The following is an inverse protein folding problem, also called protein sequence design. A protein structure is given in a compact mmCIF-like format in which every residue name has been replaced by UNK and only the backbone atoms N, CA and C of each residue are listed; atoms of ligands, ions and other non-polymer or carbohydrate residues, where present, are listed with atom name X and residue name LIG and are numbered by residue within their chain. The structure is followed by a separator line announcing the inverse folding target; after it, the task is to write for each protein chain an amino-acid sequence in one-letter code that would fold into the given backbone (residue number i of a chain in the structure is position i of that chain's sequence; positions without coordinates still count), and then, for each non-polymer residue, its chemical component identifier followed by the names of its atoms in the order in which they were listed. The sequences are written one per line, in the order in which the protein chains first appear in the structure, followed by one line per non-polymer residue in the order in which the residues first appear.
data_IF_127298954319
#
_entry.id   IF_127298954319
#
_cell.length_a   1.000
_cell.length_b   1.000
_cell.length_c   1.000
_cell.angle_alpha   90.00
_cell.angle_beta   90.00
_cell.angle_gamma   90.00
#
_symmetry.space_group_name_H-M   'P 1'
#
loop_
_entity.id
_entity.type
_entity.pdbx_description
1 polymer ?
#
# COMPACT_ATOMS: atom_id res chain seq x y z
N UNK A 1 -11.97 -11.19 39.83
CA UNK A 1 -10.60 -10.85 40.57
C UNK A 1 -8.64 -10.98 39.38
N UNK A 2 -8.50 -9.67 40.10
CA UNK A 2 -7.11 -9.53 39.70
C UNK A 2 -6.14 -10.91 39.38
N UNK A 3 -5.78 -11.29 38.59
CA UNK A 3 -5.18 -12.68 38.91
C UNK A 3 -3.37 -12.54 39.44
N UNK A 4 -2.91 -11.86 38.93
CA UNK A 4 -1.55 -11.50 39.42
C UNK A 4 -0.52 -10.44 39.68
N UNK A 5 -0.91 -9.80 40.76
CA UNK A 5 0.23 -9.22 41.99
C UNK A 5 1.28 -10.31 42.04
N UNK A 6 0.73 -11.66 42.01
CA UNK A 6 1.86 -12.65 42.97
C UNK A 6 2.48 -13.42 42.29
N UNK A 7 2.39 -13.56 41.00
CA UNK A 7 3.02 -14.09 39.96
C UNK A 7 4.39 -13.23 39.35
N UNK A 8 4.59 -12.20 39.40
CA UNK A 8 5.69 -11.84 38.99
C UNK A 8 6.95 -12.32 39.48
N UNK A 9 7.15 -13.24 41.04
CA UNK A 9 8.28 -13.81 41.06
C UNK A 9 8.41 -15.25 41.14
N UNK A 10 7.42 -15.77 40.28
CA UNK A 10 7.28 -17.17 40.31
C UNK A 10 7.80 -17.77 39.34
N UNK A 11 9.02 -17.09 38.84
CA UNK A 11 10.10 -17.51 38.27
C UNK A 11 10.48 -19.53 37.30
N UNK A 12 10.54 -20.15 38.72
CA UNK A 12 10.50 -21.13 38.81
C UNK A 12 9.59 -22.53 38.33
N UNK A 13 8.49 -21.87 38.24
CA UNK A 13 6.82 -22.58 38.34
C UNK A 13 6.82 -23.15 36.77
N UNK A 14 6.56 -24.31 36.71
CA UNK A 14 6.35 -25.11 35.78
C UNK A 14 4.83 -25.38 35.17
N UNK A 15 3.85 -25.46 36.42
CA UNK A 15 2.65 -25.79 36.01
C UNK A 15 1.73 -24.85 37.04
N UNK A 16 0.95 -24.31 36.09
CA UNK A 16 -0.32 -23.36 36.51
C UNK A 16 -1.54 -24.18 36.13
N UNK A 17 -2.44 -24.15 37.11
CA UNK A 17 -4.27 -24.46 36.69
C UNK A 17 -4.97 -23.82 37.73
N UNK A 18 -5.62 -23.21 36.46
CA UNK A 18 -6.78 -21.85 36.63
C UNK A 18 -7.80 -22.69 36.04
N UNK A 19 -7.87 -23.35 35.99
CA UNK A 19 -9.34 -24.02 35.46
C UNK A 19 -10.44 -23.99 36.55
N UNK A 20 -11.87 -23.57 36.24
CA UNK A 20 -12.84 -23.95 36.53
C UNK A 20 -13.38 -22.74 37.62
N UNK A 21 -12.62 -21.06 37.00
CA UNK A 21 -12.76 -19.84 37.78
C UNK A 21 -13.83 -18.93 36.53
N UNK A 22 -13.94 -17.82 37.04
CA UNK A 22 -14.57 -16.90 36.39
C UNK A 22 -13.74 -15.61 35.51
N UNK A 23 -12.65 -15.63 34.91
CA UNK A 23 -12.06 -15.32 34.65
C UNK A 23 -12.22 -14.63 32.90
N UNK A 24 -12.36 -13.24 32.82
CA UNK A 24 -12.84 -13.07 31.35
C UNK A 24 -12.21 -12.42 30.47
N UNK A 25 -11.00 -11.51 31.11
CA UNK A 25 -10.04 -11.07 30.20
C UNK A 25 -9.11 -11.09 30.94
N UNK A 26 -7.92 -11.82 29.88
CA UNK A 26 -6.57 -11.62 30.31
C UNK A 26 -5.41 -10.40 29.99
N UNK A 27 -5.20 -9.80 30.64
CA UNK A 27 -4.35 -8.62 30.05
C UNK A 27 -2.71 -9.11 29.70
N UNK A 28 -1.82 -8.06 29.01
CA UNK A 28 -0.75 -8.61 28.64
C UNK A 28 0.09 -8.73 29.93
N UNK A 29 -0.01 -7.99 30.91
CA UNK A 29 0.68 -8.69 32.45
C UNK A 29 0.20 -9.56 33.15
N UNK A 30 -0.96 -10.28 32.70
CA UNK A 30 -1.13 -11.40 33.55
C UNK A 30 -0.35 -12.45 33.96
N UNK A 31 0.24 -12.92 33.05
CA UNK A 31 1.25 -14.21 33.10
C UNK A 31 3.09 -13.90 33.02
N UNK A 32 2.92 -12.33 33.23
CA UNK A 32 4.00 -11.74 33.70
C UNK A 32 5.15 -12.82 34.78
N UNK A 33 6.69 -12.87 34.20
CA UNK A 33 7.04 -13.29 35.44
C UNK A 33 7.23 -15.04 35.24
N UNK A 34 6.63 -15.65 34.27
CA UNK A 34 6.18 -17.20 34.12
C UNK A 34 7.09 -18.06 33.36
N UNK A 35 8.25 -17.27 33.35
CA UNK A 35 8.95 -17.57 31.99
C UNK A 35 9.37 -19.09 32.03
N UNK A 36 9.62 -20.07 33.14
CA UNK A 36 10.00 -21.32 33.30
C UNK A 36 7.98 -22.55 33.04
N UNK A 37 7.27 -21.74 32.44
CA UNK A 37 5.97 -22.01 32.60
C UNK A 37 5.75 -23.69 31.26
N UNK A 38 5.78 -24.33 31.36
CA UNK A 38 5.38 -25.47 30.59
C UNK A 38 4.23 -25.98 30.03
N UNK A 39 3.30 -25.85 31.12
CA UNK A 39 1.50 -25.80 31.17
C UNK A 39 0.93 -25.52 31.66
N UNK A 40 -0.48 -24.37 31.15
CA UNK A 40 -0.93 -23.74 31.66
C UNK A 40 -2.48 -24.42 31.57
N UNK A 41 -3.14 -24.55 32.65
CA UNK A 41 -4.71 -24.86 32.14
C UNK A 41 -5.67 -23.41 32.76
N UNK A 42 -6.61 -22.96 31.63
CA UNK A 42 -7.11 -21.80 31.43
C UNK A 42 -8.67 -22.11 31.39
N UNK A 43 -8.93 -23.97 30.99
CA UNK A 43 -9.94 -24.18 30.75
C UNK A 43 -11.26 -23.70 31.98
N UNK A 44 -12.62 -24.47 31.39
CA UNK A 44 -14.01 -23.79 32.42
C UNK A 44 -13.57 -22.32 32.86
N UNK A 45 -13.54 -21.23 32.00
CA UNK A 45 -13.57 -19.99 32.57
C UNK A 45 -14.17 -19.23 31.55
N UNK A 46 -14.64 -18.05 31.58
CA UNK A 46 -15.35 -17.06 30.65
C UNK A 46 -14.09 -16.18 29.82
N UNK A 47 -13.23 -16.94 29.45
CA UNK A 47 -12.12 -16.08 28.47
C UNK A 47 -12.55 -15.74 27.00
N UNK A 48 -12.71 -14.45 26.70
CA UNK A 48 -13.03 -14.11 25.69
C UNK A 48 -11.44 -13.02 24.76
N UNK A 49 -11.44 -12.99 23.39
CA UNK A 49 -10.42 -12.24 23.44
C UNK A 49 -10.77 -11.59 22.19
N UNK A 50 -10.71 -10.42 22.57
CA UNK A 50 -11.29 -8.72 21.95
C UNK A 50 -10.55 -8.95 20.11
N UNK A 51 -11.79 -8.77 19.58
CA UNK A 51 -11.39 -9.02 17.79
C UNK A 51 -11.06 -7.62 17.70
N UNK A 52 -9.63 -7.52 17.05
CA UNK A 52 -9.33 -5.81 16.47
C UNK A 52 -10.47 -5.73 15.62
N UNK A 53 -11.39 -6.20 15.03
CA UNK A 53 -12.20 -5.95 14.01
C UNK A 53 -13.86 -5.48 15.04
N UNK A 54 -14.23 -5.73 16.33
CA UNK A 54 -15.05 -5.21 16.26
C UNK A 54 -15.40 -3.71 16.49
N UNK A 55 -15.70 -2.65 15.34
CA UNK A 55 -16.42 -2.05 15.02
C UNK A 55 -17.56 -2.53 15.72
N UNK A 56 -18.07 -2.18 16.54
CA UNK A 56 -19.73 -2.54 17.26
C UNK A 56 -20.46 -1.45 16.28
N UNK A 57 -20.71 -2.41 14.99
CA UNK A 57 -22.27 -1.80 14.36
C UNK A 57 -23.18 -1.96 14.48
N UNK A 58 -23.01 -0.93 15.88
CA UNK A 58 -24.26 -0.29 17.33
C UNK A 58 -24.97 0.54 16.62
N UNK A 59 -25.66 0.65 15.46
CA UNK A 59 -26.77 1.61 15.37
C UNK A 59 -27.22 1.29 13.75
N UNK A 60 -28.85 0.79 14.25
CA UNK A 60 -28.83 0.23 12.66
C UNK A 60 -28.89 0.64 11.76
N UNK A 61 -28.97 -0.21 10.74
CA UNK A 61 -29.53 0.06 8.97
C UNK A 61 -30.63 -1.01 8.36
N UNK A 62 -31.56 0.19 7.94
CA UNK A 62 -32.62 -0.89 7.94
C UNK A 62 -32.22 -1.68 6.57
N UNK A 63 -33.12 -2.71 6.25
CA UNK A 63 -32.56 -3.53 4.79
C UNK A 63 -32.10 -2.86 3.66
N UNK A 64 -31.58 -2.73 2.50
CA UNK A 64 -31.64 -2.46 1.17
C UNK A 64 -32.85 -2.78 0.41
N UNK A 65 -34.09 -1.67 0.22
CA UNK A 65 -34.43 -1.48 -0.61
C UNK A 65 -33.97 -0.34 -1.54
N UNK A 66 -34.06 -0.77 -2.85
CA UNK A 66 -33.53 0.13 -3.98
C UNK A 66 -32.59 0.88 -4.25
N UNK A 67 -31.54 0.62 -5.44
CA UNK A 67 -31.35 1.54 -6.19
C UNK A 67 -30.09 2.93 -6.05
N UNK A 68 -29.06 3.23 -5.36
CA UNK A 68 -28.35 3.90 -6.23
C UNK A 68 -26.78 3.71 -5.71
N UNK A 69 -26.09 3.68 -7.28
CA UNK A 69 -24.53 3.57 -6.91
C UNK A 69 -23.87 4.70 -5.91
N UNK A 70 -22.31 4.09 -4.94
CA UNK A 70 -21.89 4.95 -4.25
C UNK A 70 -20.47 3.88 -3.79
N UNK A 71 -19.63 4.11 -4.99
CA UNK A 71 -18.14 3.27 -5.21
C UNK A 71 -17.22 4.09 -4.04
N UNK A 72 -17.48 3.69 -2.61
CA UNK A 72 -16.34 3.59 -1.86
C UNK A 72 -15.03 2.93 -1.99
N UNK A 73 -14.03 3.26 -2.40
CA UNK A 73 -12.85 2.37 -2.03
C UNK A 73 -12.43 1.68 -0.98
N UNK A 74 -12.62 0.31 -0.82
CA UNK A 74 -11.86 -0.13 0.21
C UNK A 74 -10.35 -0.08 0.20
N UNK A 75 -10.14 0.70 1.03
CA UNK A 75 -8.50 0.67 1.74
C UNK A 75 -8.00 -0.94 1.62
N UNK A 76 -7.14 -1.59 1.04
CA UNK A 76 -6.30 -2.46 0.97
C UNK A 76 -5.07 -2.32 2.40
N UNK A 77 -5.58 -2.46 3.44
CA UNK A 77 -4.54 -2.10 4.39
C UNK A 77 -3.48 -3.41 4.60
N UNK A 78 -2.28 -2.72 4.98
CA UNK A 78 -1.22 -3.46 4.81
C UNK A 78 -0.74 -4.44 5.79
N UNK A 79 -0.01 -5.42 6.13
CA UNK A 79 0.02 -6.43 7.08
C UNK A 79 0.78 -5.84 7.89
N UNK A 80 0.16 -5.95 9.73
CA UNK A 80 0.49 -5.39 10.94
C UNK A 80 1.81 -4.87 11.23
N UNK A 81 2.91 -4.97 10.45
CA UNK A 81 4.44 -4.81 10.86
C UNK A 81 5.11 -3.37 11.09
N UNK A 82 4.50 -2.28 10.48
CA UNK A 82 5.36 -1.30 10.15
C UNK A 82 5.05 -0.17 11.51
N UNK A 83 3.72 -0.35 12.50
CA UNK A 83 3.51 0.55 13.36
C UNK A 83 4.14 0.57 14.85
N UNK A 84 5.84 0.47 14.80
CA UNK A 84 6.31 0.61 16.07
C UNK A 84 7.37 1.31 15.80
N UNK A 85 7.70 2.53 15.32
CA UNK A 85 8.71 3.50 15.13
C UNK A 85 8.22 5.07 15.10
N UNK A 86 7.50 5.54 15.28
CA UNK A 86 7.00 6.96 15.79
C UNK A 86 6.63 7.32 16.67
N UNK A 87 8.08 7.04 17.91
CA UNK A 87 7.73 8.35 18.79
C UNK A 87 9.34 8.20 19.51
N UNK A 88 10.28 9.26 18.38
CA UNK A 88 10.92 10.21 19.23
C UNK A 88 10.89 11.44 18.39
N UNK A 89 10.64 12.31 19.56
CA UNK A 89 10.75 13.91 18.56
C UNK A 89 10.13 14.58 19.54
N UNK A 90 10.88 15.15 20.64
CA UNK A 90 11.05 16.34 20.97
C UNK A 90 10.52 17.55 20.89
N UNK A 91 9.79 18.06 21.36
CA UNK A 91 9.40 19.33 20.96
C UNK A 91 8.43 20.30 21.69
N UNK A 92 8.54 20.82 22.76
CA UNK A 92 7.43 21.91 23.17
C UNK A 92 7.29 22.99 22.63
N UNK A 93 5.88 23.15 22.69
CA UNK A 93 5.10 24.24 22.32
C UNK A 93 3.44 24.71 23.02
N UNK A 94 3.45 24.82 23.86
CA UNK A 94 2.18 24.98 24.68
C UNK A 94 1.27 25.96 23.73
N UNK A 95 0.06 25.92 23.57
CA UNK A 95 -0.94 27.28 23.20
C UNK A 95 -2.23 26.67 24.37
N UNK A 96 -2.70 27.56 25.06
CA UNK A 96 -3.74 27.36 25.60
C UNK A 96 -5.00 28.38 25.25
N UNK A 97 -6.11 27.73 24.52
CA UNK A 97 -7.45 28.12 24.73
C UNK A 97 -8.60 27.60 24.20
N UNK A 98 -9.49 27.07 24.59
CA UNK A 98 -10.78 26.87 23.98
C UNK A 98 -11.35 25.47 23.92
N UNK A 99 -12.26 25.25 25.21
CA UNK A 99 -13.79 24.61 25.20
C UNK A 99 -13.51 22.73 24.40
N UNK A 100 -12.36 21.92 24.21
CA UNK A 100 -12.55 21.07 24.07
C UNK A 100 -13.42 19.88 25.12
N UNK A 101 -14.90 19.70 24.14
CA UNK A 101 -15.57 18.49 24.51
C UNK A 101 -14.76 17.54 24.00
N UNK A 102 -13.52 16.78 24.34
CA UNK A 102 -12.84 16.00 23.41
C UNK A 102 -14.19 14.84 24.39
N UNK A 103 -14.81 13.92 23.02
CA UNK A 103 -15.13 13.22 23.08
C UNK A 103 -13.99 11.86 23.39
N UNK A 104 -13.40 11.56 24.52
CA UNK A 104 -12.17 10.88 24.76
C UNK A 104 -12.43 9.38 23.81
N UNK A 105 -11.54 9.56 22.72
CA UNK A 105 -11.45 9.05 21.49
C UNK A 105 -11.56 7.15 22.06
N UNK A 106 -11.94 6.40 22.23
CA UNK A 106 -11.66 4.80 22.60
C UNK A 106 -10.80 4.92 22.37
N UNK A 107 -9.63 5.07 23.41
CA UNK A 107 -8.12 4.30 23.69
C UNK A 107 -7.97 3.12 22.58
N UNK A 108 -6.88 3.81 21.52
CA UNK A 108 -6.94 2.64 20.42
C UNK A 108 -6.66 1.24 21.10
N UNK A 109 -7.45 0.22 20.24
CA UNK A 109 -7.66 -0.84 21.06
C UNK A 109 -6.19 -1.87 20.38
N UNK A 110 -4.96 -1.48 21.30
CA UNK A 110 -4.37 -2.42 21.05
C UNK A 110 -4.82 -3.97 20.63
N UNK A 111 -3.75 -4.66 20.27
CA UNK A 111 -4.25 -5.94 20.15
C UNK A 111 -3.61 -6.96 22.05
N UNK A 112 -4.42 -7.21 22.61
CA UNK A 112 -4.26 -8.08 23.74
C UNK A 112 -3.10 -9.19 23.37
N UNK A 113 -2.16 -9.37 24.18
CA UNK A 113 -1.21 -10.13 23.93
C UNK A 113 -1.38 -10.96 25.27
N UNK A 114 -1.81 -12.07 25.41
CA UNK A 114 -2.91 -12.65 26.96
C UNK A 114 -1.51 -13.38 27.07
N UNK A 115 -0.45 -13.58 26.58
CA UNK A 115 -0.08 -15.10 27.28
C UNK A 115 1.73 -14.36 26.72
N UNK A 116 1.52 -12.85 26.92
CA UNK A 116 2.76 -12.21 26.81
C UNK A 116 4.47 -13.21 27.94
N UNK A 117 5.37 -13.32 27.20
CA UNK A 117 6.98 -13.67 27.81
C UNK A 117 6.52 -15.88 28.32
N UNK A 118 5.65 -16.37 27.54
CA UNK A 118 5.11 -17.62 28.35
C UNK A 118 6.20 -18.56 27.23
N UNK A 119 7.68 -18.12 26.93
CA UNK A 119 8.20 -18.72 25.63
C UNK A 119 8.44 -19.88 26.29
N UNK A 120 8.42 -20.55 27.04
CA UNK A 120 8.94 -21.99 27.92
C UNK A 120 7.82 -22.92 27.24
N UNK A 121 6.43 -21.93 27.03
CA UNK A 121 5.49 -22.62 27.64
C UNK A 121 4.59 -24.12 26.17
N UNK A 122 4.62 -25.42 26.86
CA UNK A 122 4.20 -26.50 25.65
C UNK A 122 2.79 -26.86 25.24
N UNK A 123 2.24 -26.95 26.58
CA UNK A 123 0.52 -27.07 26.92
C UNK A 123 -0.27 -25.99 27.27
N UNK A 124 -1.10 -25.78 26.71
CA UNK A 124 -2.40 -25.15 26.89
C UNK A 124 -3.19 -25.05 26.68
N UNK A 125 -4.54 -24.98 28.15
CA UNK A 125 -6.01 -25.80 27.77
C UNK A 125 -6.74 -24.43 28.27
N UNK A 126 -7.60 -23.97 26.66
CA UNK A 126 -8.47 -22.86 26.71
C UNK A 126 -9.94 -23.47 26.17
N UNK A 127 -9.83 -24.86 26.40
CA UNK A 127 -11.23 -25.52 26.21
C UNK A 127 -12.18 -24.70 27.43
N UNK A 128 -13.30 -25.09 27.21
CA UNK A 128 -15.24 -24.41 27.85
C UNK A 128 -14.84 -23.02 28.03
N UNK A 129 -14.57 -22.29 27.20
CA UNK A 129 -14.48 -20.75 27.13
C UNK A 129 -15.46 -20.03 26.38
N UNK A 130 -15.47 -18.73 26.16
CA UNK A 130 -16.22 -17.76 25.05
C UNK A 130 -15.31 -17.47 24.09
N UNK A 131 -13.91 -18.22 23.40
CA UNK A 131 -13.46 -17.49 22.68
C UNK A 131 -13.87 -17.37 21.07
N UNK A 132 -14.17 -16.45 20.44
CA UNK A 132 -14.39 -16.67 19.03
C UNK A 132 -13.63 -16.25 18.07
N UNK A 133 -12.57 -15.18 18.24
CA UNK A 133 -11.62 -15.07 16.91
C UNK A 133 -10.64 -14.84 17.72
N UNK A 134 -9.15 -15.74 16.80
CA UNK A 134 -8.19 -16.44 16.48
C UNK A 134 -7.49 -15.01 15.83
N UNK A 135 -6.01 -14.43 16.70
CA UNK A 135 -5.13 -13.64 15.72
C UNK A 135 -4.00 -14.22 16.00
N UNK A 136 -2.68 -13.86 15.18
CA UNK A 136 -1.39 -14.35 15.37
C UNK A 136 -0.72 -14.15 16.41
N UNK A 137 -1.17 -12.31 16.97
CA UNK A 137 -0.75 -11.64 18.50
C UNK A 137 -1.11 -12.40 19.91
N UNK A 138 -2.24 -13.05 19.55
CA UNK A 138 -2.61 -14.39 20.92
C UNK A 138 -1.65 -15.35 21.12
N UNK A 139 -0.53 -15.26 20.12
CA UNK A 139 0.34 -16.73 20.35
C UNK A 139 1.55 -16.09 20.25
N UNK A 140 2.08 -15.16 20.23
CA UNK A 140 3.42 -14.77 19.48
C UNK A 140 4.79 -14.81 19.98
N UNK A 141 4.52 -15.91 21.22
CA UNK A 141 5.75 -15.68 22.26
C UNK A 141 5.05 -17.18 22.34
N UNK A 142 4.66 -17.71 21.88
CA UNK A 142 4.29 -19.22 22.76
C UNK A 142 5.48 -20.09 21.34
N UNK A 143 6.41 -19.97 20.94
CA UNK A 143 7.30 -20.80 20.32
C UNK A 143 7.51 -22.25 20.27
N UNK A 144 7.16 -22.92 21.46
CA UNK A 144 7.33 -23.50 22.52
C UNK A 144 6.02 -24.55 22.13
N UNK A 145 5.09 -24.22 22.02
CA UNK A 145 3.73 -24.72 22.15
C UNK A 145 3.64 -25.98 21.44
N UNK A 146 3.44 -26.97 21.82
CA UNK A 146 3.17 -28.52 21.06
C UNK A 146 1.74 -29.28 21.15
N UNK A 147 0.97 -28.56 22.27
CA UNK A 147 -0.55 -29.21 22.77
C UNK A 147 -1.14 -27.36 22.76
N UNK A 148 -2.13 -27.25 21.58
CA UNK A 148 -3.18 -26.39 21.86
C UNK A 148 -4.42 -26.84 21.96
N UNK A 149 -5.44 -26.51 23.36
CA UNK A 149 -6.63 -27.12 23.02
C UNK A 149 -8.13 -26.08 23.03
N UNK A 150 -8.53 -26.15 22.24
CA UNK A 150 -9.55 -24.78 22.20
C UNK A 150 -11.21 -25.43 22.33
N UNK A 151 -10.91 -26.80 22.55
CA UNK A 151 -12.51 -27.76 22.27
C UNK A 151 -13.24 -27.08 23.22
N UNK A 152 -14.98 -26.98 23.06
CA UNK A 152 -15.83 -26.52 23.24
C UNK A 152 -16.11 -24.99 23.74
N UNK A 153 -15.61 -23.75 22.47
CA UNK A 153 -15.63 -22.41 22.47
C UNK A 153 -16.55 -22.20 21.23
N UNK A 154 -16.23 -20.58 20.92
CA UNK A 154 -17.31 -20.46 19.73
C UNK A 154 -16.38 -19.90 18.96
N UNK A 155 -15.25 -20.73 18.75
CA UNK A 155 -13.90 -20.04 17.35
C UNK A 155 -15.06 -20.06 16.15
N UNK A 156 -14.49 -19.13 15.21
CA UNK A 156 -15.37 -18.92 14.15
C UNK A 156 -13.94 -19.35 13.09
N UNK A 157 -14.27 -18.68 11.41
CA UNK A 157 -13.00 -19.44 11.03
C UNK A 157 -12.21 -17.68 10.79
N UNK A 158 -11.01 -17.95 10.27
CA UNK A 158 -10.05 -16.83 10.33
C UNK A 158 -9.45 -17.31 8.80
N UNK A 159 -9.57 -15.59 8.29
CA UNK A 159 -8.88 -15.39 6.59
C UNK A 159 -7.76 -15.22 6.81
N UNK A 160 -6.77 -15.16 7.38
CA UNK A 160 -5.56 -15.09 8.15
C UNK A 160 -4.63 -15.63 8.83
N UNK A 161 -3.28 -16.23 8.37
CA UNK A 161 -2.48 -17.14 9.75
C UNK A 161 -2.23 -16.50 10.74
N UNK A 162 -2.72 -17.54 11.47
CA UNK A 162 -3.12 -17.50 12.96
C UNK A 162 -1.77 -18.02 13.77
N UNK A 163 -1.76 -19.46 13.59
CA UNK A 163 -0.16 -20.14 14.42
C UNK A 163 0.71 -20.06 13.45
N UNK A 164 0.82 -19.45 12.24
CA UNK A 164 2.59 -19.09 11.55
C UNK A 164 3.29 -18.93 12.62
N UNK A 165 3.78 -18.99 14.10
CA UNK A 165 4.66 -18.82 14.77
C UNK A 165 5.22 -19.35 15.48
N UNK A 166 3.83 -21.08 15.45
CA UNK A 166 3.48 -21.75 16.74
C UNK A 166 4.50 -22.95 15.74
N UNK A 167 6.19 -22.96 15.86
CA UNK A 167 6.85 -23.79 14.86
C UNK A 167 7.17 -25.31 15.72
N UNK A 168 6.35 -25.11 16.53
CA UNK A 168 6.41 -26.42 17.95
C UNK A 168 4.95 -27.39 17.58
N UNK A 169 3.98 -27.11 16.97
CA UNK A 169 2.73 -27.22 17.39
C UNK A 169 2.26 -28.46 16.65
N UNK A 170 2.02 -29.49 17.57
CA UNK A 170 1.64 -31.00 16.56
C UNK A 170 -0.12 -31.44 17.28
N UNK A 171 -0.16 -30.54 17.87
CA UNK A 171 -2.08 -31.31 18.33
C UNK A 171 -2.90 -30.08 18.45
N UNK A 172 -3.68 -29.37 17.71
CA UNK A 172 -4.40 -28.48 17.60
C UNK A 172 -5.99 -29.03 17.97
N UNK A 173 -6.38 -28.94 19.17
CA UNK A 173 -8.02 -29.40 19.32
C UNK A 173 -8.78 -28.22 19.13
N UNK A 174 -10.06 -28.75 18.32
CA UNK A 174 -10.77 -27.48 17.76
C UNK A 174 -12.24 -27.97 17.63
N UNK A 175 -12.52 -29.39 18.50
CA UNK A 175 -13.76 -29.82 18.21
C UNK A 175 -14.63 -29.05 19.64
N UNK A 176 -15.98 -28.93 18.78
CA UNK A 176 -17.36 -28.69 19.58
C UNK A 176 -17.01 -27.28 19.15
N UNK A 177 -16.89 -26.50 18.26
CA UNK A 177 -16.75 -24.82 17.64
C UNK A 177 -17.56 -24.49 17.24
N UNK A 178 -17.48 -23.18 16.41
CA UNK A 178 -18.71 -23.03 15.24
C UNK A 178 -17.89 -22.74 13.96
N UNK A 179 -17.17 -23.57 13.76
CA UNK A 179 -16.70 -23.47 11.85
C UNK A 179 -17.64 -23.87 10.99
N UNK A 180 -18.10 -23.05 10.43
CA UNK A 180 -18.79 -23.61 9.36
C UNK A 180 -18.04 -23.92 7.77
N UNK A 181 -17.28 -23.48 7.55
CA UNK A 181 -16.22 -23.91 6.34
C UNK A 181 -14.66 -23.67 6.72
N UNK A 182 -13.82 -23.90 5.64
CA UNK A 182 -12.27 -23.98 5.45
C UNK A 182 -11.82 -23.11 4.67
N UNK A 183 -11.15 -22.20 5.19
CA UNK A 183 -10.96 -20.97 4.64
C UNK A 183 -9.32 -21.46 4.19
N UNK A 184 -8.71 -20.34 2.96
CA UNK A 184 -7.42 -20.62 2.74
C UNK A 184 -6.18 -20.60 3.58
N UNK A 185 -6.65 -19.53 4.70
CA UNK A 185 -5.38 -19.40 5.79
C UNK A 185 -5.56 -20.34 6.67
N UNK A 186 -6.93 -20.94 6.89
CA UNK A 186 -7.20 -22.62 7.71
C UNK A 186 -5.91 -23.34 6.93
N UNK A 187 -6.36 -23.61 5.56
CA UNK A 187 -5.53 -24.61 5.13
C UNK A 187 -4.16 -24.58 5.57
N UNK A 188 -3.75 -23.62 4.87
CA UNK A 188 -2.18 -23.38 5.45
C UNK A 188 -1.91 -23.87 6.57
N UNK A 189 -2.36 -23.13 7.81
CA UNK A 189 -2.39 -22.93 8.93
C UNK A 189 -2.65 -24.57 9.11
N UNK A 190 -3.07 -25.34 9.00
CA UNK A 190 -3.42 -27.26 9.08
C UNK A 190 -2.10 -27.81 8.07
N UNK A 191 -1.83 -27.13 7.52
CA UNK A 191 -0.33 -28.14 6.21
C UNK A 191 0.79 -27.41 7.67
N UNK A 192 1.05 -26.72 8.53
CA UNK A 192 2.51 -26.40 9.05
C UNK A 192 2.93 -28.27 9.48
N UNK A 193 4.23 -28.36 9.16
CA UNK A 193 4.83 -29.60 8.89
C UNK A 193 5.02 -30.09 10.63
N UNK A 194 5.05 -29.27 11.47
CA UNK A 194 5.07 -29.78 13.11
C UNK A 194 3.43 -29.91 12.87
N UNK A 195 2.31 -30.12 12.61
CA UNK A 195 1.41 -31.02 13.15
C UNK A 195 1.10 -31.82 12.85
N UNK A 196 0.44 -32.99 13.66
CA UNK A 196 0.60 -34.21 13.59
C UNK A 196 -0.93 -34.81 13.91
N UNK A 197 -1.59 -33.46 14.95
CA UNK A 197 -3.22 -33.68 15.15
C UNK A 197 -3.58 -32.57 14.83
N UNK A 198 -4.84 -32.75 14.15
CA UNK A 198 -6.11 -31.82 14.31
C UNK A 198 -7.41 -32.39 14.68
N UNK A 199 -7.72 -31.89 15.77
CA UNK A 199 -9.52 -32.17 15.60
C UNK A 199 -10.56 -30.88 15.87
N UNK A 200 -11.35 -31.41 14.45
CA UNK A 200 -12.24 -30.31 14.13
C UNK A 200 -13.50 -30.84 14.31
N UNK A 201 -14.00 -32.15 15.11
CA UNK A 201 -15.06 -32.74 15.04
C UNK A 201 -15.98 -32.11 16.00
N UNK A 202 -17.31 -32.11 15.69
CA UNK A 202 -18.29 -31.36 16.12
C UNK A 202 -18.37 -29.78 15.76
N UNK A 203 -17.90 -29.82 14.89
CA UNK A 203 -18.59 -28.26 14.26
C UNK A 203 -19.87 -28.47 13.09
N UNK A 204 -19.75 -27.60 12.63
CA UNK A 204 -21.11 -27.26 11.70
C UNK A 204 -20.89 -26.96 10.22
N UNK A 205 -20.13 -27.96 9.72
CA UNK A 205 -19.07 -27.61 8.57
C UNK A 205 -20.55 -27.85 7.14
N UNK A 206 -20.39 -26.67 6.22
CA UNK A 206 -21.23 -26.50 5.21
C UNK A 206 -19.93 -27.42 4.13
N UNK A 207 -21.01 -27.92 2.94
CA UNK A 207 -20.39 -29.18 2.08
C UNK A 207 -20.03 -28.03 0.83
N UNK A 208 -19.51 -27.25 1.11
CA UNK A 208 -19.21 -26.41 -0.09
C UNK A 208 -17.05 -26.53 -1.11
N UNK A 209 -16.78 -26.19 -1.99
CA UNK A 209 -15.74 -26.11 -2.55
C UNK A 209 -14.66 -25.69 -1.60
N UNK A 210 -14.63 -24.79 -0.72
CA UNK A 210 -13.64 -24.95 0.07
C UNK A 210 -13.37 -26.26 0.91
N UNK A 211 -14.05 -26.66 1.53
CA UNK A 211 -13.87 -28.21 1.90
C UNK A 211 -13.31 -29.48 0.92
N UNK A 212 -13.86 -28.97 -0.49
CA UNK A 212 -13.07 -30.10 -1.00
C UNK A 212 -11.43 -30.13 -1.57
N UNK A 213 -11.01 -28.89 -0.87
CA UNK A 213 -9.19 -28.72 -1.19
C UNK A 213 -8.66 -29.38 -0.16
N UNK A 214 -9.25 -30.10 0.73
CA UNK A 214 -8.89 -30.79 1.81
C UNK A 214 -8.15 -32.10 1.15
N UNK A 215 -9.05 -32.59 0.22
CA UNK A 215 -8.32 -33.64 -0.95
C UNK A 215 -7.40 -33.73 -1.51
N UNK A 216 -6.43 -33.17 -1.56
CA UNK A 216 -5.28 -32.63 -2.14
C UNK A 216 -4.36 -31.85 -1.83
N UNK A 217 -4.84 -30.44 -0.67
CA UNK A 217 -4.10 -29.80 -0.30
C UNK A 217 -3.62 -30.21 1.29
N UNK A 218 -3.64 -30.77 1.93
CA UNK A 218 -3.21 -31.32 3.52
C UNK A 218 -3.21 -32.37 3.33
N UNK A 219 -2.14 -33.34 4.56
CA UNK A 219 -2.14 -34.63 4.68
C UNK A 219 -3.45 -34.84 5.50
N UNK A 220 -4.46 -35.34 5.23
CA UNK A 220 -5.95 -35.61 5.49
C UNK A 220 -5.48 -36.72 6.97
N UNK A 221 -4.46 -37.51 7.18
CA UNK A 221 -4.28 -38.38 8.32
C UNK A 221 -4.13 -37.83 9.43
N UNK A 222 -3.63 -36.20 9.39
CA UNK A 222 -3.72 -35.09 10.86
C UNK A 222 -4.98 -35.66 11.28
N UNK A 223 -5.73 -35.79 10.60
CA UNK A 223 -7.30 -35.13 11.02
C UNK A 223 -7.76 -36.51 11.96
N UNK A 224 -7.99 -35.90 13.25
CA UNK A 224 -8.55 -37.35 14.02
C UNK A 224 -9.57 -37.93 13.64
N UNK A 225 -9.34 -39.27 13.78
CA UNK A 225 -10.78 -39.93 12.77
C UNK A 225 -11.60 -39.26 11.92
N UNK A 226 -10.85 -38.96 10.96
CA UNK A 226 -11.40 -38.38 9.59
C UNK A 226 -12.18 -38.96 9.15
N UNK A 227 -12.94 -40.36 9.30
CA UNK A 227 -14.50 -40.89 9.11
C UNK A 227 -15.63 -40.27 9.59
N UNK A 228 -15.51 -39.59 10.75
CA UNK A 228 -16.41 -39.42 11.49
C UNK A 228 -16.81 -37.50 11.38
N UNK A 229 -15.70 -37.08 9.98
CA UNK A 229 -16.44 -35.69 10.19
C UNK A 229 -17.57 -35.58 8.95
N UNK A 230 -18.59 -34.57 9.10
CA UNK A 230 -19.53 -34.67 8.19
C UNK A 230 -19.65 -33.08 7.64
N UNK A 231 -20.40 -32.84 6.98
CA UNK A 231 -20.80 -31.31 6.16
C UNK A 231 -22.42 -31.56 5.76
N UNK A 232 -23.04 -30.54 6.42
CA UNK A 232 -24.31 -30.14 5.29
C UNK A 232 -24.57 -29.53 3.99
N UNK A 233 -25.48 -29.62 3.31
CA UNK A 233 -25.91 -29.15 2.07
C UNK A 233 -27.21 -29.80 2.11
N UNK A 234 -28.16 -28.38 1.63
CA UNK A 234 -29.50 -28.37 1.29
C UNK A 234 -30.17 -29.29 2.94
N UNK A 235 -29.55 -29.06 3.66
CA UNK A 235 -30.33 -29.86 4.92
C UNK A 235 -29.94 -31.24 4.86
N UNK A 236 -29.24 -32.16 3.70
CA UNK A 236 -28.70 -32.91 4.06
C UNK A 236 -27.36 -33.27 4.87
N UNK A 237 -27.08 -34.28 5.66
CA UNK A 237 -25.40 -34.12 5.90
C UNK A 237 -24.60 -35.69 5.27
N UNK A 238 -23.64 -35.02 4.84
CA UNK A 238 -22.58 -35.87 3.95
C UNK A 238 -21.28 -35.89 4.59
N UNK A 239 -20.70 -37.05 4.95
CA UNK A 239 -19.38 -37.72 5.23
C UNK A 239 -18.41 -36.62 4.21
N UNK A 240 -17.30 -36.09 5.14
CA UNK A 240 -16.10 -35.65 4.32
C UNK A 240 -15.38 -36.00 3.34
N UNK A 241 -15.77 -37.59 3.36
CA UNK A 241 -14.75 -38.99 2.37
C UNK A 241 -16.18 -38.57 1.11
N UNK A 242 -17.34 -38.62 0.99
CA UNK A 242 -17.99 -38.64 0.48
C UNK A 242 -18.70 -37.62 -0.69
N UNK A 243 -18.38 -36.26 -0.09
CA UNK A 243 -18.76 -34.97 -0.35
C UNK A 243 -16.62 -34.72 -1.39
N UNK A 244 -15.61 -35.19 -0.67
CA UNK A 244 -14.68 -34.94 -1.27
C UNK A 244 -14.66 -35.43 -2.32
N UNK A 245 -15.52 -36.97 -2.33
CA UNK A 245 -15.16 -37.90 -3.54
C UNK A 245 -15.96 -37.24 -4.92
N UNK A 246 -17.18 -36.53 -4.56
CA UNK A 246 -18.39 -36.39 -5.67
C UNK A 246 -18.08 -34.88 -5.83
N UNK A 247 -17.61 -34.39 -5.16
CA UNK A 247 -17.51 -32.55 -5.31
C UNK A 247 -17.38 -31.99 -6.78
N UNK A 248 -17.83 -31.74 -7.64
CA UNK A 248 -17.40 -30.91 -8.81
C UNK A 248 -17.22 -29.57 -8.51
N UNK A 249 -15.96 -29.24 -8.30
CA UNK A 249 -15.56 -27.49 -7.90
C UNK A 249 -15.18 -27.26 -9.10
N UNK A 250 -16.56 -25.96 -9.57
CA UNK A 250 -15.54 -25.50 -10.67
C UNK A 250 -14.19 -24.43 -10.07
N UNK A 251 -13.12 -25.06 -10.33
CA UNK A 251 -11.47 -24.71 -10.33
C UNK A 251 -12.62 -23.30 -10.72
N UNK A 252 -11.71 -22.36 -9.67
CA UNK A 252 -11.61 -21.05 -10.38
C UNK A 252 -9.53 -20.90 -10.76
N UNK A 253 -10.04 -22.09 -11.40
CA UNK A 253 -9.04 -21.74 -12.81
C UNK A 253 -9.79 -20.09 -13.19
N UNK A 254 -10.03 -19.38 -13.10
CA UNK A 254 -10.21 -18.10 -13.63
C UNK A 254 -10.77 -18.39 -15.15
N UNK A 255 -11.89 -19.24 -15.37
CA UNK A 255 -12.59 -18.82 -16.72
C UNK A 255 -12.56 -17.33 -17.05
N UNK A 256 -11.17 -16.52 -17.96
CA UNK A 256 -11.04 -15.36 -18.58
C UNK A 256 -12.50 -15.17 -19.33
N UNK A 257 -13.83 -15.43 -18.93
CA UNK A 257 -14.61 -15.24 -19.86
C UNK A 257 -15.48 -15.04 -18.78
N UNK A 258 -15.79 -14.70 -17.69
CA UNK A 258 -16.58 -13.48 -16.73
C UNK A 258 -15.60 -11.94 -17.11
N UNK A 259 -16.23 -11.76 -17.61
CA UNK A 259 -15.76 -9.99 -18.27
C UNK A 259 -16.02 -9.14 -16.90
N UNK A 260 -14.85 -9.76 -15.93
CA UNK A 260 -14.77 -8.93 -14.83
C UNK A 260 -14.44 -7.23 -15.09
N UNK A 261 -15.59 -6.38 -15.36
CA UNK A 261 -15.22 -4.97 -16.30
C UNK A 261 -14.79 -4.15 -15.23
N UNK A 262 -14.02 -4.06 -14.33
CA UNK A 262 -13.60 -3.63 -13.35
C UNK A 262 -12.24 -3.39 -12.83
N UNK A 263 -10.68 -4.82 -13.91
CA UNK A 263 -9.57 -4.21 -14.00
C UNK A 263 -9.19 -3.34 -15.40
N UNK A 264 -9.84 -3.56 -16.14
CA UNK A 264 -9.31 -2.92 -17.93
C UNK A 264 -10.11 -1.48 -17.25
N UNK A 265 -10.94 -1.43 -17.02
CA UNK A 265 -11.50 0.40 -16.65
C UNK A 265 -10.58 0.77 -16.09
N UNK A 266 -9.59 0.51 -14.92
CA UNK A 266 -8.85 1.20 -14.08
C UNK A 266 -7.53 1.36 -14.68
N UNK A 267 -7.08 0.38 -15.91
CA UNK A 267 -5.81 0.76 -16.24
C UNK A 267 -6.09 1.89 -17.47
N UNK A 268 -7.30 1.71 -18.33
CA UNK A 268 -7.75 2.67 -19.11
C UNK A 268 -7.46 4.00 -18.46
N UNK A 269 -8.10 4.05 -17.01
CA UNK A 269 -8.51 6.02 -16.65
C UNK A 269 -7.23 6.52 -15.97
N UNK A 270 -6.20 5.67 -15.43
CA UNK A 270 -4.73 5.86 -15.22
C UNK A 270 -4.03 6.20 -16.45
N UNK A 271 -4.38 5.22 -17.65
CA UNK A 271 -3.35 5.85 -18.79
C UNK A 271 -4.08 7.64 -19.74
N UNK A 272 -5.52 7.21 -19.96
CA UNK A 272 -6.01 8.58 -19.74
C UNK A 272 -5.21 9.70 -18.93
N UNK A 273 -5.54 9.62 -17.71
CA UNK A 273 -4.91 10.75 -17.12
C UNK A 273 -3.78 11.04 -16.65
N UNK A 274 -2.65 10.34 -16.98
CA UNK A 274 -0.99 10.48 -17.23
C UNK A 274 -1.08 11.34 -18.86
N UNK A 275 -1.74 10.87 -19.50
CA UNK A 275 -2.21 11.49 -21.03
C UNK A 275 -2.67 12.96 -21.12
N UNK A 276 -3.53 13.54 -20.37
CA UNK A 276 -4.17 14.71 -20.25
C UNK A 276 -2.87 15.47 -19.47
N UNK A 277 -2.64 15.07 -18.29
CA UNK A 277 -1.61 15.48 -17.64
C UNK A 277 -0.26 16.21 -18.15
N UNK A 278 0.35 14.90 -19.06
CA UNK A 278 1.54 15.36 -20.22
C UNK A 278 1.00 16.42 -21.32
N UNK A 279 -0.24 16.07 -21.56
CA UNK A 279 -0.86 17.40 -22.64
C UNK A 279 -0.96 18.79 -21.84
N UNK A 280 -1.29 19.03 -20.81
CA UNK A 280 -1.01 20.11 -20.26
C UNK A 280 0.30 21.11 -19.70
N UNK A 281 1.04 19.52 -19.45
CA UNK A 281 2.77 20.00 -18.89
C UNK A 281 3.48 20.76 -20.74
N UNK A 282 2.77 19.89 -21.57
CA UNK A 282 3.30 20.51 -23.05
C UNK A 282 2.80 21.85 -23.77
N UNK A 283 1.68 21.94 -23.38
CA UNK A 283 1.26 22.87 -23.40
C UNK A 283 1.44 24.22 -22.83
N UNK A 284 1.48 24.33 -21.56
CA UNK A 284 2.42 25.14 -20.70
C UNK A 284 3.82 25.22 -21.08
N UNK A 285 4.44 24.54 -21.40
CA UNK A 285 6.28 24.74 -21.94
C UNK A 285 6.19 25.15 -23.11
N UNK A 286 5.25 24.69 -24.19
CA UNK A 286 5.15 25.68 -25.26
C UNK A 286 4.50 27.18 -25.40
N UNK A 287 3.65 27.31 -24.23
CA UNK A 287 3.41 28.53 -23.99
C UNK A 287 4.18 29.34 -23.48
N UNK A 288 5.20 29.23 -22.77
CA UNK A 288 6.08 29.75 -21.68
C UNK A 288 7.14 30.05 -22.47
N UNK A 289 7.27 28.92 -23.93
CA UNK A 289 8.61 29.09 -24.41
C UNK A 289 7.77 29.95 -25.91
N UNK A 290 6.91 30.13 -26.05
CA UNK A 290 6.15 30.73 -27.71
C UNK A 290 7.29 32.07 -27.96
N UNK A 291 7.92 32.71 -27.45
CA UNK A 291 8.73 34.04 -27.78
C UNK A 291 9.72 33.24 -28.49
N UNK A 292 10.17 32.36 -27.63
CA UNK A 292 11.83 30.88 -27.98
C UNK A 292 11.49 30.70 -29.26
N UNK A 293 10.40 30.10 -29.53
CA UNK A 293 10.03 29.36 -31.15
C UNK A 293 9.74 30.40 -31.95
N UNK A 294 9.17 31.16 -31.74
CA UNK A 294 9.05 32.93 -32.77
C UNK A 294 10.12 33.15 -32.75
N UNK A 295 10.90 33.42 -31.93
CA UNK A 295 12.79 33.66 -32.74
C UNK A 295 13.64 32.45 -33.13
N UNK A 296 13.39 31.23 -32.86
CA UNK A 296 14.10 29.96 -34.00
C UNK A 296 13.15 30.20 -34.91
N UNK A 297 12.02 30.15 -35.08
CA UNK A 297 11.02 30.45 -36.69
C UNK A 297 12.08 31.42 -37.25
N UNK A 298 12.01 32.42 -37.03
CA UNK A 298 12.75 33.83 -37.41
C UNK A 298 14.07 33.38 -37.74
N UNK A 299 14.98 33.09 -37.01
CA UNK A 299 16.65 32.93 -37.61
C UNK A 299 16.43 31.68 -38.34
N UNK A 300 15.12 30.53 -38.34
CA UNK A 300 15.53 30.07 -39.68
C UNK A 300 15.03 30.72 -40.60
N UNK A 301 13.98 31.47 -40.76
CA UNK A 301 13.82 31.64 -42.19
C UNK A 301 14.62 32.76 -42.59
N UNK A 302 15.39 33.70 -41.94
CA UNK A 302 16.43 34.73 -41.86
C UNK A 302 17.38 33.81 -42.48
N UNK A 303 17.81 32.25 -42.57
CA UNK A 303 18.62 31.21 -43.24
C UNK A 303 18.05 30.99 -44.58
N UNK A 304 16.63 30.77 -44.40
CA UNK A 304 16.01 30.12 -46.07
C UNK A 304 16.16 31.45 -47.08
N UNK A 305 15.43 32.71 -46.36
CA UNK A 305 15.81 33.65 -47.46
C UNK A 305 17.11 34.22 -48.03
N UNK A 306 17.56 33.33 -48.63
CA UNK A 306 19.03 34.18 -49.64
C UNK A 306 18.39 35.26 -50.18
N UNK A 307 18.31 36.36 -49.26
CA UNK A 307 18.17 37.75 -50.01
C UNK A 307 19.89 38.21 -49.66
N UNK A 308 20.75 37.57 -50.24
CA UNK A 308 21.87 37.79 -51.06
C UNK A 308 22.38 38.10 -51.96
N UNK A 309 21.83 38.28 -53.03
CA UNK A 309 21.61 38.85 -54.91
C UNK A 309 21.10 40.57 -53.95
N UNK A 310 21.86 41.06 -53.45
CA UNK A 310 22.68 42.12 -54.83
C UNK A 310 24.00 43.13 -54.00
N UNK A 311 24.40 42.13 -52.86
CA UNK A 311 25.63 43.09 -52.52
C UNK A 311 27.01 43.37 -53.23
N UNK A 312 26.83 42.62 -54.32
CA UNK A 312 28.06 42.45 -55.65
C UNK A 312 28.50 43.28 -56.73
N UNK A 313 27.00 43.75 -56.71
CA UNK A 313 26.47 44.63 -57.53
C UNK A 313 26.99 46.27 -57.44
N UNK A 314 27.51 46.82 -56.07
CA UNK A 314 27.88 48.06 -55.65
C UNK A 314 29.16 48.17 -55.53
N UNK A 315 30.07 49.21 -56.23
CA UNK A 315 30.76 49.69 -55.98
C UNK A 315 31.26 50.25 -55.02
N UNK A 316 30.39 50.75 -53.85
CA UNK A 316 30.58 51.18 -52.62
C UNK A 316 30.32 50.48 -51.72
N UNK A 317 30.92 50.34 -50.49
CA UNK A 317 30.19 49.76 -49.66
C UNK A 317 29.01 50.93 -48.49
N UNK A 318 29.63 52.09 -48.87
CA UNK A 318 28.52 52.96 -48.14
C UNK A 318 28.63 54.44 -49.20
N UNK A 319 27.06 54.70 -48.91
CA UNK A 319 26.76 56.70 -48.50
C UNK A 319 27.29 57.00 -47.67
N UNK A 320 27.82 58.42 -48.21
CA UNK A 320 28.00 59.47 -46.94
C UNK A 320 27.80 60.47 -47.70
N UNK A 321 26.25 61.40 -46.93
CA UNK A 321 25.28 62.43 -47.43
C UNK A 321 25.48 63.09 -46.39
N UNK A 322 26.34 64.67 -46.27
CA UNK A 322 26.67 65.47 -45.33
C UNK A 322 26.30 66.89 -46.07
N UNK A 323 26.49 67.85 -44.89
CA UNK A 323 25.62 69.17 -45.27
C UNK A 323 27.20 70.09 -46.04
N UNK A 324 26.90 71.26 -46.84
CA UNK A 324 28.30 72.01 -47.18
C UNK A 324 29.00 72.41 -45.92
N UNK A 325 28.39 72.27 -44.99
CA UNK A 325 29.33 73.34 -43.77
C UNK A 325 30.48 72.26 -43.33
N UNK A 326 29.91 70.97 -43.31
CA UNK A 326 30.98 69.79 -42.98
C UNK A 326 31.85 68.83 -44.06
N UNK A 327 31.38 69.59 -45.30
CA UNK A 327 33.02 68.95 -46.00
C UNK A 327 34.09 68.74 -45.97
N UNK A 328 34.71 69.85 -45.25
CA UNK A 328 35.93 69.91 -45.01
C UNK A 328 36.57 68.65 -44.08
N UNK A 329 35.68 68.88 -42.41
CA UNK A 329 35.92 67.29 -41.90
C UNK A 329 35.81 66.14 -42.32
N UNK A 330 34.36 66.35 -42.93
CA UNK A 330 34.03 64.59 -44.08
C UNK A 330 35.20 64.26 -44.74
N UNK A 331 35.47 65.03 -45.78
CA UNK A 331 36.84 64.68 -46.48
C UNK A 331 38.22 64.30 -45.89
N UNK A 332 38.53 65.03 -45.13
CA UNK A 332 39.94 64.97 -44.34
C UNK A 332 39.84 64.02 -43.59
N UNK A 333 38.92 63.85 -42.45
CA UNK A 333 38.76 62.92 -41.42
C UNK A 333 38.10 61.49 -41.42
N UNK A 334 36.25 61.48 -41.86
CA UNK A 334 36.52 60.65 -42.03
C UNK A 334 36.40 60.04 -43.23
N UNK A 335 36.54 60.09 -44.56
CA UNK A 335 36.66 59.37 -45.89
C UNK A 335 38.25 58.86 -45.46
N UNK A 336 39.60 59.82 -45.12
CA UNK A 336 40.92 59.39 -45.27
C UNK A 336 40.48 58.21 -43.94
N UNK A 337 39.65 58.11 -42.85
CA UNK A 337 39.54 56.99 -42.44
C UNK A 337 38.94 55.56 -42.56
N UNK A 338 38.32 56.21 -43.50
CA UNK A 338 37.77 54.57 -44.46
C UNK A 338 38.44 54.16 -45.10
N UNK A 339 38.56 54.79 -46.47
CA UNK A 339 39.98 54.40 -47.78
C UNK A 339 41.21 54.23 -47.29
N UNK A 340 42.10 54.30 -46.27
CA UNK A 340 43.07 54.37 -45.68
C UNK A 340 43.74 53.12 -44.76
N UNK A 341 41.96 52.59 -44.83
CA UNK A 341 41.59 51.70 -43.66
C UNK A 341 42.66 52.31 -42.48
N UNK A 342 41.54 53.08 -41.77
CA UNK A 342 41.96 53.67 -40.70
C UNK A 342 42.23 52.39 -39.07
N UNK A 343 43.65 52.17 -38.92
CA UNK A 343 44.10 51.48 -38.07
C UNK A 343 43.49 51.52 -36.47
N UNK A 344 42.04 51.40 -36.73
CA UNK A 344 41.73 51.28 -35.12
C UNK A 344 41.19 49.55 -34.78
N UNK A 345 42.07 49.50 -33.41
CA UNK A 345 42.92 47.77 -32.92
C UNK A 345 41.90 46.93 -33.40
N UNK A 346 42.04 45.91 -33.72
CA UNK A 346 41.84 44.58 -34.14
C UNK A 346 41.09 44.24 -35.79
N UNK A 347 41.56 43.63 -36.41
CA UNK A 347 41.33 43.62 -38.07
C UNK A 347 40.50 42.86 -38.32
N UNK A 348 39.31 43.70 -38.76
CA UNK A 348 37.84 43.08 -39.36
C UNK A 348 36.89 44.15 -40.29
N UNK A 349 38.33 45.32 -40.69
CA UNK A 349 37.33 46.25 -42.01
C UNK A 349 38.57 46.44 -43.25
N UNK A 350 38.54 45.35 -44.02
CA UNK A 350 38.51 45.71 -45.38
C UNK A 350 38.80 47.18 -45.71
N UNK A 351 39.93 47.48 -46.88
CA UNK A 351 39.49 48.91 -47.09
C UNK A 351 38.51 48.83 -48.17
N UNK A 352 37.32 49.75 -47.60
CA UNK A 352 35.88 50.16 -48.31
C UNK A 352 36.17 51.11 -49.13
N UNK A 353 35.58 51.39 -50.26
CA UNK A 353 35.31 52.66 -51.12
C UNK A 353 33.87 53.04 -50.54
N UNK A 354 34.23 54.22 -50.16
CA UNK A 354 32.96 55.03 -50.01
C UNK A 354 32.53 56.19 -51.01
N UNK A 355 31.04 56.65 -51.70
CA UNK A 355 31.00 57.51 -52.25
C UNK A 355 30.12 58.70 -51.22
N UNK A 356 30.91 59.75 -51.74
CA UNK A 356 30.02 60.87 -51.02
C UNK A 356 29.45 61.83 -52.04
N UNK A 357 28.37 62.55 -51.45
CA UNK A 357 27.57 63.25 -52.31
C UNK A 357 27.11 64.58 -51.49
N UNK A 358 27.39 65.39 -51.94
CA UNK A 358 27.10 66.70 -51.24
C UNK A 358 25.04 66.85 -51.90
N UNK A 359 24.56 67.23 -50.40
CA UNK A 359 22.88 67.09 -50.81
C UNK A 359 22.38 68.34 -51.71
N UNK A 360 21.37 67.64 -52.22
CA UNK A 360 20.13 68.19 -52.98
C UNK A 360 20.60 68.11 -54.60
N UNK A 361 20.19 66.97 -55.27
CA UNK A 361 19.54 66.58 -56.81
C UNK A 361 20.89 65.74 -57.47
N UNK A 362 20.98 64.46 -56.76
CA UNK A 362 21.87 63.10 -57.32
C UNK A 362 20.75 62.12 -57.51
N UNK A 363 19.63 62.22 -57.28
CA UNK A 363 18.92 60.78 -57.12
C UNK A 363 18.35 60.68 -58.51
N UNK A 364 18.82 60.80 -59.22
CA UNK A 364 18.62 59.82 -60.79
C UNK A 364 20.11 59.41 -61.28
N UNK A 365 20.11 58.15 -62.01
CA UNK A 365 21.04 57.31 -62.44
C UNK A 365 21.91 56.55 -61.34
N UNK A 366 21.76 55.14 -61.08
CA UNK A 366 22.67 54.17 -60.78
C UNK A 366 21.64 53.20 -59.91
N UNK A 367 21.08 52.35 -60.78
CA UNK A 367 20.52 51.69 -60.40
C UNK A 367 21.21 49.97 -61.12
#
# INVERSE_FOLDING_TARGET
MCVCSLCRNLTLLQRLYINNNHLEVLLNDTFTGLVSLIHLDLSDNKITFRSSFDISLSRGMPAPTDGKESRSLALVDLPMAVASWIQSGSGERSFHTGRDTAVREPSSQQPSLPFEGLTALRHLDLSNNGIRYLTASHWRDLQQLVRLTLMNNNVQEWYYHVFYNLSHLSELVLSYNSLSLITEAMLEDFSLDSLTVVDLKHNAFQCDCSLAKLNGSINTSIFLDFSSYSCSQEGHDLSFEEFTSTAVCPSHAQNENVVDDSATGKTEIILISVSLLLSVITSVTLYRKRWYLRYLVYKVKMKTDQHKEDADHYLYDIFVCYSQADRQWVFEHLVARLEDGGRCGQDLWGKGRAIIGEGYNTFRSYK
#
